data_IF_272103201636
#
_entry.id   IF_272103201636
#
_cell.length_a   1.000
_cell.length_b   1.000
_cell.length_c   1.000
_cell.angle_alpha   90.00
_cell.angle_beta   90.00
_cell.angle_gamma   90.00
#
_symmetry.space_group_name_H-M   'P 1'
#
loop_
_entity.id
_entity.type
_entity.pdbx_description
1 polymer ?
#
# COMPACT_ATOMS: atom_id res chain seq x y z
N UNK A 1 -3.35 -2.02 -4.77
CA UNK A 1 -2.82 -0.69 -4.22
C UNK A 1 -2.12 -0.47 -5.88
N UNK A 2 -2.37 0.99 -6.16
CA UNK A 2 -1.18 1.74 -6.83
C UNK A 2 0.06 1.53 -6.85
N UNK A 3 0.42 1.34 -5.52
CA UNK A 3 2.40 1.02 -5.72
C UNK A 3 2.65 -0.31 -5.89
N UNK A 4 1.48 -0.94 -5.81
CA UNK A 4 1.65 -2.69 -5.76
C UNK A 4 1.09 -3.58 -6.56
N UNK A 5 1.15 -3.26 -8.16
CA UNK A 5 0.08 -3.76 -8.95
C UNK A 5 -0.50 -4.95 -9.30
N UNK A 6 0.76 -6.02 -8.96
CA UNK A 6 0.25 -7.56 -9.13
C UNK A 6 1.82 -8.47 -8.25
N UNK A 7 1.08 -8.35 -7.22
CA UNK A 7 1.86 -9.35 -5.93
C UNK A 7 1.17 -10.81 -5.42
N UNK A 8 1.74 -11.54 -5.71
CA UNK A 8 1.07 -13.03 -5.78
C UNK A 8 2.03 -13.69 -4.86
N UNK A 9 1.29 -14.63 -3.67
CA UNK A 9 1.85 -15.74 -3.07
C UNK A 9 2.47 -15.15 -1.35
N UNK A 10 3.72 -15.67 -1.47
CA UNK A 10 4.54 -15.24 -0.38
C UNK A 10 5.08 -13.57 -0.46
N UNK A 11 5.05 -13.34 -1.82
CA UNK A 11 5.33 -11.57 -1.63
C UNK A 11 4.24 -10.67 -0.92
N UNK A 12 3.10 -11.49 -1.11
CA UNK A 12 2.06 -10.60 -0.47
C UNK A 12 2.53 -10.17 1.31
N UNK A 13 2.57 -11.82 2.15
CA UNK A 13 3.04 -11.61 3.01
C UNK A 13 4.26 -10.82 3.65
N UNK A 14 5.49 -10.56 2.64
CA UNK A 14 6.99 -10.17 2.72
C UNK A 14 6.33 -8.67 2.61
N UNK A 15 5.73 -8.33 1.94
CA UNK A 15 5.04 -6.66 1.41
C UNK A 15 4.68 -5.72 2.95
N UNK A 16 3.75 -6.88 3.87
CA UNK A 16 3.23 -6.17 5.11
C UNK A 16 4.10 -6.62 5.82
N UNK A 17 4.89 -7.75 6.00
CA UNK A 17 5.68 -7.17 6.84
C UNK A 17 6.42 -6.47 6.57
N UNK A 18 7.00 -6.04 5.37
CA UNK A 18 8.39 -4.97 5.40
C UNK A 18 7.16 -3.50 5.77
N UNK A 19 6.23 -3.59 5.58
CA UNK A 19 5.47 -2.05 5.35
C UNK A 19 5.37 -2.27 7.34
N UNK A 20 4.76 -3.02 7.93
CA UNK A 20 4.48 -3.40 9.15
C UNK A 20 6.38 -2.92 10.12
N UNK A 21 7.08 -3.47 9.45
CA UNK A 21 8.54 -3.13 10.38
C UNK A 21 9.53 -1.58 9.90
N UNK A 22 8.57 -1.55 8.79
CA UNK A 22 9.72 0.38 8.51
C UNK A 22 8.51 1.25 9.21
N UNK A 23 7.36 0.64 9.35
CA UNK A 23 6.33 1.75 9.94
C UNK A 23 6.76 2.65 11.04
N UNK A 24 6.46 4.29 10.85
CA UNK A 24 7.23 4.96 12.16
C UNK A 24 6.11 6.00 12.04
N UNK A 25 5.63 6.72 13.09
CA UNK A 25 4.73 7.27 13.70
C UNK A 25 3.40 6.95 12.93
N UNK A 26 3.00 5.96 13.76
CA UNK A 26 2.09 5.16 12.80
C UNK A 26 0.76 5.22 13.44
N UNK A 27 -0.17 5.44 13.07
CA UNK A 27 -1.92 5.10 13.01
C UNK A 27 -2.47 4.46 12.47
N UNK A 28 -3.40 3.56 12.45
CA UNK A 28 -4.67 3.10 11.00
C UNK A 28 -5.70 3.37 12.30
N UNK A 29 -7.09 3.94 11.12
CA UNK A 29 -8.38 3.69 11.95
C UNK A 29 -9.22 3.18 11.08
N UNK A 30 -10.22 2.35 11.22
CA UNK A 30 -10.71 1.35 10.36
C UNK A 30 -12.62 1.67 10.28
N UNK A 31 -13.65 1.38 9.35
CA UNK A 31 -14.85 1.64 9.45
C UNK A 31 -15.01 1.14 8.10
N UNK A 32 -16.69 1.28 7.90
CA UNK A 32 -17.27 0.47 7.20
C UNK A 32 -16.99 -0.91 6.80
N UNK A 33 -16.77 -1.77 7.49
CA UNK A 33 -16.04 -3.36 7.22
C UNK A 33 -17.79 -4.18 7.32
N UNK A 34 -17.33 -5.10 5.68
CA UNK A 34 -18.76 -5.89 5.43
C UNK A 34 -18.24 -6.93 4.95
N UNK A 35 -19.04 -8.06 4.49
CA UNK A 35 -18.55 -8.98 3.79
C UNK A 35 -19.82 -9.90 3.61
N UNK A 36 -20.27 -10.26 2.45
CA UNK A 36 -21.12 -11.07 1.58
C UNK A 36 -20.92 -12.01 0.71
N UNK A 37 -21.34 -13.08 1.37
CA UNK A 37 -20.84 -14.19 0.24
C UNK A 37 -19.34 -14.42 0.44
N UNK A 38 -18.74 -14.44 -1.16
CA UNK A 38 -17.74 -14.63 -1.16
C UNK A 38 -16.59 -13.23 -1.73
N UNK A 39 -17.23 -11.56 -1.08
CA UNK A 39 -16.78 -10.94 -1.46
C UNK A 39 -16.90 -10.06 0.43
N UNK A 40 -16.04 -9.01 0.35
CA UNK A 40 -15.86 -7.72 1.46
C UNK A 40 -14.97 -6.64 1.23
N UNK A 41 -15.06 -5.72 1.88
CA UNK A 41 -14.93 -4.51 1.76
C UNK A 41 -14.58 -3.72 2.62
N UNK A 42 -13.72 -2.96 3.01
CA UNK A 42 -13.37 -2.43 4.23
C UNK A 42 -12.87 -0.47 4.09
N UNK A 43 -13.19 0.03 4.58
CA UNK A 43 -12.46 1.32 4.46
C UNK A 43 -11.31 1.48 5.81
N UNK A 44 -10.29 2.42 5.40
CA UNK A 44 -8.99 2.45 6.27
C UNK A 44 -8.09 3.46 5.87
N UNK A 45 -8.28 4.18 7.08
CA UNK A 45 -6.99 5.35 7.14
C UNK A 45 -5.69 4.96 7.82
N UNK A 46 -4.45 5.49 6.84
CA UNK A 46 -3.40 5.22 8.09
C UNK A 46 -2.56 6.23 7.66
N UNK A 47 -2.00 7.01 9.32
CA UNK A 47 -1.41 7.89 9.23
C UNK A 47 0.52 7.43 9.37
N UNK A 48 1.01 7.98 8.72
CA UNK A 48 2.73 7.39 9.23
C UNK A 48 3.71 8.52 8.31
N UNK A 49 4.82 8.44 9.15
CA UNK A 49 6.03 9.04 8.12
C UNK A 49 6.39 8.48 6.76
N UNK A 50 6.40 9.11 6.15
CA UNK A 50 7.03 8.39 4.80
C UNK A 50 8.59 8.79 4.67
N UNK A 51 9.22 7.37 5.27
CA UNK A 51 10.54 7.04 5.51
C UNK A 51 11.50 7.99 4.37
N UNK A 52 11.26 7.69 3.16
CA UNK A 52 12.14 8.44 2.31
C UNK A 52 12.63 10.01 1.98
N UNK A 53 11.53 10.16 2.74
CA UNK A 53 11.11 12.51 2.78
C UNK A 53 10.98 12.44 4.35
N UNK A 54 10.88 11.95 5.46
CA UNK A 54 10.37 12.19 6.47
C UNK A 54 9.00 13.23 6.40
N UNK A 55 8.50 13.10 5.59
CA UNK A 55 6.99 13.51 5.42
C UNK A 55 5.59 12.82 5.80
N UNK A 56 4.91 14.04 6.77
CA UNK A 56 3.90 12.68 7.37
C UNK A 56 2.72 12.59 6.33
N UNK A 57 1.73 11.72 6.21
CA UNK A 57 1.17 11.18 5.09
C UNK A 57 -0.18 10.30 5.72
N UNK A 58 -0.82 11.08 5.14
CA UNK A 58 -2.71 10.29 5.03
C UNK A 58 -3.08 9.70 4.25
N UNK A 59 -3.14 8.26 4.30
CA UNK A 59 -4.11 7.74 3.25
C UNK A 59 -4.66 7.12 3.53
N UNK A 60 -6.06 7.07 2.77
CA UNK A 60 -7.35 6.85 3.18
C UNK A 60 -7.85 5.84 1.53
N UNK A 61 -8.01 4.70 2.39
CA UNK A 61 -8.00 3.03 1.77
C UNK A 61 -9.48 2.62 1.39
N UNK A 62 -9.76 2.37 0.75
CA UNK A 62 -10.97 1.30 0.08
C UNK A 62 -10.69 0.06 -0.66
N UNK A 63 -10.34 -0.91 1.01
CA UNK A 63 -10.14 -2.36 0.66
C UNK A 63 -11.64 -2.97 -0.29
N UNK A 64 -10.87 -4.23 -0.87
CA UNK A 64 -11.93 -5.14 -1.38
C UNK A 64 -11.37 -6.11 -1.01
N UNK A 65 -12.07 -7.38 -1.01
CA UNK A 65 -11.81 -8.44 -0.67
C UNK A 65 -12.36 -9.80 -1.40
N UNK A 66 -11.90 -10.50 -2.14
CA UNK A 66 -12.26 -12.23 -2.40
C UNK A 66 -12.06 -13.49 -1.05
N UNK A 67 -13.07 -13.90 -1.22
CA UNK A 67 -12.84 -15.07 -0.14
C UNK A 67 -13.43 -16.24 -0.87
N UNK A 68 -12.49 -17.44 -0.53
CA UNK A 68 -12.48 -18.66 -1.25
C UNK A 68 -12.29 -19.92 0.41
N UNK A 69 -13.29 -20.34 1.04
CA UNK A 69 -13.05 -21.68 1.95
C UNK A 69 -12.46 -20.68 3.32
N UNK A 70 -13.32 -19.94 3.40
CA UNK A 70 -12.66 -18.90 4.45
C UNK A 70 -11.30 -17.98 4.58
N UNK A 71 -11.12 -18.07 3.39
CA UNK A 71 -9.76 -17.43 2.88
C UNK A 71 -9.45 -16.30 2.28
N UNK A 72 -8.69 -15.60 2.27
CA UNK A 72 -8.48 -14.52 1.24
C UNK A 72 -7.73 -15.01 0.37
N UNK A 73 -8.38 -14.90 -1.15
CA UNK A 73 -7.91 -15.16 -2.22
C UNK A 73 -7.44 -13.96 -3.06
N UNK A 74 -8.13 -12.70 -3.06
CA UNK A 74 -7.50 -11.42 -3.68
C UNK A 74 -7.85 -10.37 -2.39
N UNK A 75 -7.08 -9.51 -2.78
CA UNK A 75 -6.86 -7.77 -1.86
C UNK A 75 -7.03 -6.66 -2.75
N UNK A 76 -7.70 -5.97 -3.15
CA UNK A 76 -7.48 -4.99 -4.12
C UNK A 76 -7.46 -3.31 -3.42
N UNK A 77 -6.72 -2.91 -2.96
CA UNK A 77 -6.75 -1.75 -2.10
C UNK A 77 -6.79 -0.33 -3.45
N UNK A 78 -7.50 0.55 -3.24
CA UNK A 78 -8.12 1.73 -3.89
C UNK A 78 -7.56 2.84 -3.01
N UNK A 79 -7.08 3.59 -3.53
CA UNK A 79 -6.90 4.91 -3.35
C UNK A 79 -5.68 6.20 -3.84
N UNK A 80 -6.36 7.32 -3.93
CA UNK A 80 -5.86 8.39 -4.91
C UNK A 80 -4.73 8.48 -4.52
N UNK A 81 -3.77 8.01 -5.93
CA UNK A 81 -2.37 8.17 -5.62
C UNK A 81 -1.32 9.64 -6.01
N UNK A 82 -2.73 10.43 -6.89
CA UNK A 82 -1.85 11.93 -6.78
C UNK A 82 -2.16 12.45 -5.82
N UNK A 83 -3.31 12.56 -4.74
CA UNK A 83 -3.42 13.11 -3.73
C UNK A 83 -2.23 12.26 -2.24
N UNK A 84 -2.17 11.12 -2.43
CA UNK A 84 -1.00 10.26 -1.76
C UNK A 84 0.31 10.75 -2.27
N UNK A 85 0.57 11.11 -3.82
CA UNK A 85 2.01 11.27 -4.05
C UNK A 85 2.63 13.08 -3.55
N UNK A 86 1.53 13.69 -3.40
CA UNK A 86 1.94 14.89 -2.62
C UNK A 86 2.13 15.30 -1.39
N UNK A 87 1.63 13.77 -0.85
CA UNK A 87 1.55 14.10 0.76
C UNK A 87 3.31 13.31 1.26
N UNK A 88 3.43 12.36 0.31
CA UNK A 88 4.86 11.28 0.34
C UNK A 88 5.88 12.13 -0.26
N UNK A 89 5.66 12.60 -1.70
CA UNK A 89 6.84 12.91 -2.56
C UNK A 89 7.36 14.52 -2.56
N UNK A 90 6.35 15.41 -2.12
CA UNK A 90 5.78 16.58 -1.78
C UNK A 90 6.32 17.01 -3.32
N UNK A 91 7.04 18.00 -4.23
CA UNK A 91 7.20 18.61 -5.17
C UNK A 91 6.95 17.96 -6.39
N UNK A 92 7.27 17.04 -6.40
CA UNK A 92 7.27 15.89 -7.38
C UNK A 92 6.06 15.33 -7.46
N UNK A 93 5.43 15.18 -6.48
CA UNK A 93 4.01 14.53 -6.33
C UNK A 93 2.84 15.44 -6.68
N UNK A 94 3.18 16.67 -6.58
CA UNK A 94 2.38 18.02 -6.88
C UNK A 94 2.70 17.89 -8.43
N UNK A 95 3.56 17.74 -9.21
CA UNK A 95 3.62 18.24 -10.56
C UNK A 95 3.90 17.48 -11.42
N UNK A 96 3.75 16.05 -11.12
CA UNK A 96 4.10 14.82 -11.56
C UNK A 96 3.00 13.49 -10.89
N UNK A 97 2.28 13.66 -10.25
CA UNK A 97 1.36 12.64 -9.84
C UNK A 97 0.39 12.34 -10.40
N UNK A 98 -0.36 13.08 -11.37
CA UNK A 98 -1.61 13.06 -12.15
C UNK A 98 -0.35 12.09 -13.57
N UNK A 99 0.58 11.79 -13.68
CA UNK A 99 1.53 11.22 -14.94
C UNK A 99 1.95 10.02 -14.61
N UNK A 100 1.58 9.01 -15.13
CA UNK A 100 2.16 7.79 -15.45
C UNK A 100 3.58 7.36 -15.27
N UNK A 101 4.11 8.31 -15.82
CA UNK A 101 5.33 7.88 -15.22
C UNK A 101 6.27 8.50 -14.01
N UNK A 102 5.39 8.88 -13.30
CA UNK A 102 5.47 9.16 -11.78
C UNK A 102 5.15 7.98 -10.57
N UNK A 103 3.85 7.46 -11.34
CA UNK A 103 3.58 5.89 -10.76
C UNK A 103 4.07 5.02 -11.41
N UNK A 104 4.72 4.63 -12.58
CA UNK A 104 5.67 4.07 -12.33
C UNK A 104 7.22 3.58 -12.09
N UNK A 105 7.37 4.69 -11.91
CA UNK A 105 8.68 5.45 -10.71
C UNK A 105 8.57 4.70 -9.47
N UNK A 106 7.54 5.23 -8.57
CA UNK A 106 6.70 4.85 -7.49
C UNK A 106 6.80 3.00 -7.54
N UNK A 107 6.15 2.69 -8.41
CA UNK A 107 6.17 1.03 -8.56
C UNK A 107 7.08 0.18 -8.74
N UNK A 108 8.63 0.87 -9.25
CA UNK A 108 9.78 0.12 -9.60
C UNK A 108 10.64 0.85 -8.10
N UNK A 109 10.27 1.88 -7.78
CA UNK A 109 11.10 1.30 -6.30
C UNK A 109 10.32 0.92 -5.21
N UNK A 110 9.40 0.65 -5.28
CA UNK A 110 8.33 -0.17 -4.06
C UNK A 110 8.67 -1.93 -4.56
N UNK A 111 8.55 -2.10 -5.67
CA UNK A 111 9.27 -3.13 -6.13
C UNK A 111 10.79 -4.01 -5.58
N UNK A 112 11.84 -2.86 -6.23
CA UNK A 112 12.99 -2.66 -5.60
C UNK A 112 13.55 -3.00 -3.94
N UNK A 113 12.24 -2.30 -3.31
CA UNK A 113 12.32 -2.31 -2.24
C UNK A 113 11.85 -3.38 -1.47
N UNK A 114 11.23 -3.63 -1.65
CA UNK A 114 10.85 -5.91 -1.69
C UNK A 114 11.54 -6.52 -2.08
N UNK A 115 12.08 -6.82 -2.86
CA UNK A 115 12.79 -7.71 -3.53
C UNK A 115 13.89 -7.78 -2.41
N UNK A 116 15.33 -6.14 -2.09
CA UNK A 116 15.80 -6.16 -0.93
C UNK A 116 15.35 -6.88 0.35
N UNK A 117 14.35 -6.06 0.89
CA UNK A 117 13.24 -6.77 1.81
C UNK A 117 13.71 -8.48 2.23
N UNK A 118 13.44 -8.61 1.22
CA UNK A 118 12.98 -10.31 1.13
C UNK A 118 14.61 -11.20 1.01
N UNK A 119 15.59 -10.26 0.25
CA UNK A 119 16.90 -11.08 0.66
C UNK A 119 17.37 -11.31 2.11
N UNK A 120 17.35 -10.03 2.48
CA UNK A 120 17.54 -9.79 4.19
C UNK A 120 16.85 -11.09 5.41
N UNK A 121 15.54 -11.11 5.03
CA UNK A 121 14.63 -11.90 5.28
C UNK A 121 14.36 -13.00 4.68
N UNK A 122 15.34 -14.07 4.19
CA UNK A 122 15.14 -15.24 3.97
C UNK A 122 15.98 -15.94 5.10
N UNK A 123 15.38 -16.36 6.23
CA UNK A 123 15.67 -17.45 7.35
C UNK A 123 14.84 -18.19 7.78
#
# INVERSE_FOLDING_TARGET
>A
DPAFPDLRGADIAAMWTMLCERAQDFSLSFSAISAEGDRGQAHWEARYLFSKTGRQVHNVIDASFRFKDGLIIEHADRFDFWRWSRMALGTPGLLLGWSGFLRGRVQAEAAKGLAIFKRHHKG
#
